data_IF_215550016630
#
_entry.id   IF_215550016630
#
_cell.length_a   1.000
_cell.length_b   1.000
_cell.length_c   1.000
_cell.angle_alpha   90.00
_cell.angle_beta   90.00
_cell.angle_gamma   90.00
#
_symmetry.space_group_name_H-M   'P 1'
#
loop_
_entity.id
_entity.type
_entity.pdbx_description
1 polymer ?
#
# COMPACT_ATOMS: atom_id res chain seq x y z
N UNK A 1 -9.36 7.64 5.56
CA UNK A 1 -8.80 6.27 4.73
C UNK A 1 -7.48 6.43 5.29
N UNK A 2 -6.93 5.51 5.65
CA UNK A 2 -5.31 4.53 6.44
C UNK A 2 -4.80 4.68 4.68
N UNK A 3 -3.45 5.00 4.31
CA UNK A 3 -2.91 4.07 3.43
C UNK A 3 -1.34 4.34 3.93
N UNK A 4 -0.72 3.66 3.78
CA UNK A 4 1.18 3.67 3.78
C UNK A 4 1.52 2.61 2.89
N UNK A 5 3.06 2.91 2.82
CA UNK A 5 4.30 2.38 1.76
C UNK A 5 4.66 1.64 2.85
N UNK A 6 5.18 0.27 2.85
CA UNK A 6 6.11 -0.61 3.88
C UNK A 6 7.35 -0.62 2.39
N UNK A 7 8.60 -0.16 4.11
CA UNK A 7 10.08 0.18 3.45
C UNK A 7 10.50 -0.60 4.01
N UNK A 8 11.20 -1.77 3.21
CA UNK A 8 12.29 -2.87 3.69
C UNK A 8 13.54 -2.26 4.34
N UNK A 9 13.70 -2.96 5.30
CA UNK A 9 14.97 -2.57 5.97
C UNK A 9 15.81 -3.71 6.52
N UNK A 10 17.65 -3.61 6.47
CA UNK A 10 18.02 -4.54 7.13
C UNK A 10 17.75 -5.10 8.47
N UNK A 11 18.00 -3.92 9.13
CA UNK A 11 18.11 -3.97 10.35
C UNK A 11 17.17 -2.89 11.15
N UNK A 12 15.71 -3.15 11.63
CA UNK A 12 15.27 -2.48 12.23
C UNK A 12 15.22 -1.49 13.10
N UNK A 13 15.97 -2.20 14.03
CA UNK A 13 16.35 -1.61 15.37
C UNK A 13 17.27 -0.25 14.67
N UNK A 14 18.10 -0.88 14.20
CA UNK A 14 19.15 0.79 13.51
C UNK A 14 18.11 1.84 12.78
N UNK A 15 17.43 1.29 11.70
CA UNK A 15 16.65 2.12 11.07
C UNK A 15 15.49 3.09 12.39
N UNK A 16 15.06 2.12 13.35
CA UNK A 16 14.22 2.69 14.24
C UNK A 16 14.79 4.04 15.32
N UNK A 17 16.36 3.54 15.63
CA UNK A 17 17.05 4.55 16.42
C UNK A 17 16.81 5.93 15.15
N UNK A 18 17.39 5.70 13.77
CA UNK A 18 17.51 6.77 13.18
C UNK A 18 16.08 7.56 13.11
N UNK A 19 15.36 7.33 12.55
CA UNK A 19 13.61 7.77 13.00
C UNK A 19 13.70 8.72 13.73
N UNK A 20 13.95 7.61 15.72
CA UNK A 20 13.76 8.45 16.31
C UNK A 20 15.02 9.61 17.00
N UNK A 21 15.88 9.62 16.09
CA UNK A 21 17.28 10.65 16.08
C UNK A 21 16.51 12.11 15.26
N UNK A 22 15.39 11.77 14.34
CA UNK A 22 15.33 12.88 13.36
C UNK A 22 13.81 13.44 13.83
N UNK A 23 13.20 12.51 15.28
CA UNK A 23 11.78 12.84 15.73
C UNK A 23 10.74 12.54 14.97
N UNK A 24 11.08 11.88 14.11
CA UNK A 24 9.29 11.33 13.41
C UNK A 24 8.19 10.98 14.44
N UNK A 25 7.60 11.51 14.09
CA UNK A 25 6.12 11.09 14.71
C UNK A 25 5.85 9.88 14.62
N UNK A 26 5.28 9.02 15.74
CA UNK A 26 5.23 7.44 16.12
C UNK A 26 3.45 7.37 16.04
N UNK A 27 3.58 6.48 14.82
CA UNK A 27 1.83 5.55 15.19
C UNK A 27 1.97 4.61 15.86
N UNK A 28 2.88 3.39 15.64
CA UNK A 28 2.78 2.44 16.63
C UNK A 28 3.87 2.88 17.80
N UNK A 29 3.74 2.11 18.75
CA UNK A 29 4.15 2.20 20.11
C UNK A 29 5.43 1.94 20.67
N UNK A 30 5.84 1.24 19.18
CA UNK A 30 7.41 0.75 18.97
C UNK A 30 7.58 -0.37 18.00
N UNK A 31 8.49 -1.05 17.45
CA UNK A 31 8.73 -1.70 16.77
C UNK A 31 8.08 -3.02 16.60
N UNK A 32 6.92 -3.92 16.21
CA UNK A 32 6.24 -5.01 16.53
C UNK A 32 7.30 -6.44 15.98
N UNK A 33 6.86 -7.38 16.80
CA UNK A 33 7.37 -8.60 15.78
C UNK A 33 6.04 -8.97 16.09
N UNK A 34 5.87 -9.30 15.03
CA UNK A 34 4.43 -9.91 14.96
C UNK A 34 4.53 -11.58 14.99
N UNK A 35 3.43 -11.91 15.55
CA UNK A 35 3.35 -13.70 16.61
C UNK A 35 3.50 -14.89 15.55
N UNK A 36 4.01 -15.93 16.05
CA UNK A 36 3.80 -17.47 15.39
C UNK A 36 2.78 -17.60 15.15
N UNK A 37 2.13 -17.51 15.57
CA UNK A 37 0.44 -18.33 15.45
C UNK A 37 0.10 -17.87 13.89
N UNK A 38 0.31 -16.74 13.29
CA UNK A 38 0.07 -16.55 12.07
C UNK A 38 1.40 -16.76 11.14
N UNK A 39 1.27 -17.79 10.33
CA UNK A 39 2.66 -18.43 9.58
C UNK A 39 2.63 -17.65 8.54
N UNK A 40 2.15 -16.26 8.47
CA UNK A 40 2.25 -15.30 7.08
C UNK A 40 2.39 -14.43 7.71
N UNK A 41 2.20 -13.79 8.98
CA UNK A 41 2.91 -12.37 9.12
C UNK A 41 4.09 -13.12 10.66
N UNK A 42 4.28 -14.02 10.94
CA UNK A 42 4.98 -14.52 12.15
C UNK A 42 6.76 -14.49 11.74
N UNK A 43 7.18 -13.58 12.89
CA UNK A 43 8.50 -12.45 12.83
C UNK A 43 8.50 -11.83 12.10
N UNK A 44 7.56 -11.55 10.87
CA UNK A 44 8.22 -9.83 10.77
C UNK A 44 7.93 -8.80 11.70
N UNK A 45 9.01 -8.17 11.61
CA UNK A 45 8.81 -6.59 12.29
C UNK A 45 8.65 -5.55 11.70
N UNK A 46 7.70 -4.69 12.56
CA UNK A 46 7.20 -3.34 11.41
C UNK A 46 7.18 -2.44 12.29
N UNK A 47 7.09 -1.14 11.38
CA UNK A 47 6.95 0.04 12.89
C UNK A 47 6.35 1.01 11.78
N UNK A 48 5.00 1.89 12.57
CA UNK A 48 4.58 3.19 11.69
C UNK A 48 5.16 4.49 12.18
N UNK A 49 5.10 5.00 11.43
CA UNK A 49 5.64 6.07 11.45
C UNK A 49 5.17 7.11 10.43
N UNK A 50 5.05 8.68 11.01
CA UNK A 50 4.50 9.27 10.49
C UNK A 50 5.56 10.38 9.51
N UNK A 51 5.53 10.94 8.21
CA UNK A 51 6.29 11.64 7.48
C UNK A 51 6.26 13.08 8.31
N UNK A 52 7.11 14.13 7.93
CA UNK A 52 6.58 15.73 7.98
C UNK A 52 5.42 16.26 7.89
N UNK A 53 4.66 15.66 6.79
CA UNK A 53 2.98 16.19 6.31
C UNK A 53 2.26 15.54 6.78
N UNK A 54 2.33 14.25 7.63
CA UNK A 54 1.30 13.72 8.25
C UNK A 54 1.23 12.38 7.52
N UNK A 55 1.54 12.03 6.49
CA UNK A 55 1.67 10.51 5.78
C UNK A 55 1.78 9.56 7.03
N UNK A 56 1.49 8.22 6.39
CA UNK A 56 1.72 7.33 7.25
C UNK A 56 2.77 6.19 6.40
N UNK A 57 4.14 5.66 6.88
CA UNK A 57 4.97 4.90 6.42
C UNK A 57 5.00 4.07 7.59
N UNK A 58 5.86 3.04 6.95
CA UNK A 58 6.33 1.96 7.43
C UNK A 58 7.80 1.17 7.01
N UNK A 59 8.38 1.14 8.32
CA UNK A 59 9.93 0.18 7.85
C UNK A 59 9.09 -1.20 8.24
N UNK A 60 10.01 -1.72 7.50
CA UNK A 60 9.28 -3.86 8.08
C UNK A 60 10.80 -4.37 7.68
N UNK A 61 10.97 -5.19 8.68
CA UNK A 61 12.04 -6.43 8.34
C UNK A 61 11.43 -7.71 8.27
N UNK A 62 11.45 -8.71 7.04
CA UNK A 62 11.58 -9.60 7.34
C UNK A 62 12.21 -10.76 7.67
N UNK A 63 11.77 -11.69 8.72
CA UNK A 63 12.53 -12.81 9.16
C UNK A 63 13.32 -13.41 7.80
N UNK A 64 14.59 -14.04 7.60
CA UNK A 64 15.23 -14.73 7.35
C UNK A 64 14.09 -16.07 6.76
N UNK A 65 14.30 -16.35 5.17
CA UNK A 65 13.48 -17.00 4.21
C UNK A 65 11.87 -16.54 4.21
N UNK A 66 11.97 -15.54 4.62
CA UNK A 66 10.69 -15.10 4.43
C UNK A 66 10.56 -13.41 3.48
N UNK A 67 9.20 -12.91 2.66
CA UNK A 67 8.97 -12.19 1.44
C UNK A 67 9.96 -12.53 0.41
N UNK A 68 10.21 -11.43 -0.71
CA UNK A 68 10.93 -11.69 -1.81
C UNK A 68 12.35 -12.04 -1.53
N UNK A 69 13.20 -12.94 -2.17
CA UNK A 69 14.35 -13.18 -2.00
C UNK A 69 15.56 -12.18 -1.99
N UNK A 70 14.67 -11.25 -2.52
CA UNK A 70 15.66 -9.86 -3.04
C UNK A 70 16.33 -8.97 -1.64
N UNK A 71 14.92 -9.04 -0.84
CA UNK A 71 15.30 -8.48 0.56
C UNK A 71 16.27 -9.26 1.42
N UNK A 72 16.87 -10.30 1.11
CA UNK A 72 17.59 -11.16 1.97
C UNK A 72 19.19 -11.38 0.91
N UNK A 73 19.13 -10.62 0.09
CA UNK A 73 20.68 -10.39 -0.68
C UNK A 73 21.28 -9.25 0.12
N UNK A 74 23.00 -9.95 0.14
CA UNK A 74 23.40 -8.94 1.14
C UNK A 74 24.02 -7.66 0.78
N UNK A 75 24.16 -6.92 1.84
CA UNK A 75 23.86 -5.34 1.43
C UNK A 75 24.20 -4.54 2.61
N UNK A 76 25.49 -3.34 2.29
CA UNK A 76 25.36 -2.66 3.47
C UNK A 76 24.45 -1.79 3.93
N UNK A 77 23.56 -1.58 2.73
CA UNK A 77 22.34 -0.41 3.09
C UNK A 77 21.53 -1.12 3.90
N UNK A 78 20.83 0.26 4.93
CA UNK A 78 19.51 -0.18 6.03
C UNK A 78 18.49 0.07 5.20
N UNK A 79 17.95 0.82 3.95
CA UNK A 79 17.21 0.95 3.44
C UNK A 79 17.44 -0.04 2.18
N UNK A 80 16.13 -1.15 1.95
CA UNK A 80 16.72 -1.76 1.10
C UNK A 80 15.53 -1.55 -0.20
N UNK A 81 14.36 -0.94 -0.15
CA UNK A 81 13.43 -0.40 -1.17
C UNK A 81 11.69 -0.52 -0.52
N UNK A 82 11.21 -0.16 -1.36
CA UNK A 82 9.45 -0.68 -1.18
C UNK A 82 9.17 -1.74 -1.53
N UNK A 83 8.24 -2.75 -0.55
CA UNK A 83 7.54 -3.82 -0.76
C UNK A 83 6.21 -3.62 -1.35
N UNK A 84 5.42 -2.28 -0.63
CA UNK A 84 4.16 -2.51 -1.29
C UNK A 84 3.66 -1.00 -0.49
N UNK A 85 2.43 -0.68 -1.14
CA UNK A 85 1.65 0.32 -0.53
C UNK A 85 0.26 -0.81 -0.59
N UNK A 86 0.26 -0.04 1.16
CA UNK A 86 -1.49 -1.20 1.97
C UNK A 86 -2.26 -0.20 1.89
N UNK A 87 -3.29 -0.26 1.49
CA UNK A 87 -4.37 0.47 1.42
C UNK A 87 -5.93 -0.04 2.55
N UNK A 88 -6.39 1.00 2.94
CA UNK A 88 -7.87 0.24 3.91
C UNK A 88 -8.61 0.27 3.19
N UNK A 89 -9.77 -1.25 2.75
CA UNK A 89 -10.76 -0.94 2.13
C UNK A 89 -11.67 -1.33 2.85
N UNK A 90 -13.14 -1.10 2.68
CA UNK A 90 -14.26 -1.50 3.35
C UNK A 90 -15.07 -2.71 3.48
N UNK A 91 -14.27 -3.54 2.35
CA UNK A 91 -14.94 -4.71 1.58
C UNK A 91 -13.78 -5.79 0.34
N UNK A 92 -12.95 -6.10 0.82
CA UNK A 92 -12.13 -7.24 -0.03
C UNK A 92 -12.84 -7.76 -1.09
N UNK A 93 -13.76 -8.10 -1.33
CA UNK A 93 -14.21 -8.95 -1.93
C UNK A 93 -14.91 -8.00 -3.07
N UNK A 94 -15.46 -6.71 -2.83
CA UNK A 94 -15.77 -5.57 -3.45
C UNK A 94 -14.66 -5.28 -4.46
N UNK A 95 -13.32 -5.00 -3.54
CA UNK A 95 -11.87 -4.17 -3.81
C UNK A 95 -11.18 -5.64 -4.71
N UNK A 96 -11.62 -6.68 -4.68
CA UNK A 96 -10.99 -7.87 -5.76
C UNK A 96 -11.42 -7.70 -7.00
N UNK A 97 -13.17 -7.12 -6.91
CA UNK A 97 -13.48 -7.07 -8.86
C UNK A 97 -13.19 -6.02 -9.25
N UNK A 98 -12.74 -4.90 -8.30
CA UNK A 98 -11.71 -3.55 -8.77
C UNK A 98 -9.70 -4.28 -9.40
N UNK A 99 -9.33 -4.24 -8.45
CA UNK A 99 -7.85 -4.65 -8.76
C UNK A 99 -7.54 -6.11 -9.63
N UNK A 100 -8.32 -7.05 -8.95
CA UNK A 100 -8.02 -8.49 -9.80
C UNK A 100 -9.02 -8.31 -10.86
N UNK A 101 -10.21 -8.44 -10.48
CA UNK A 101 -11.20 -8.73 -12.05
C UNK A 101 -11.07 -8.28 -13.43
N UNK A 102 -10.91 -6.44 -12.85
CA UNK A 102 -10.50 -5.54 -13.88
C UNK A 102 -9.43 -4.69 -14.12
N UNK A 103 -8.53 -4.62 -13.00
CA UNK A 103 -6.85 -4.35 -13.36
C UNK A 103 -6.00 -5.40 -13.55
N UNK A 104 -6.42 -6.67 -13.33
CA UNK A 104 -5.48 -7.74 -13.82
C UNK A 104 -4.65 -8.03 -12.86
N UNK A 105 -4.75 -7.60 -11.47
CA UNK A 105 -3.86 -8.01 -10.39
C UNK A 105 -3.78 -9.34 -9.84
N UNK A 106 -2.67 -10.07 -9.44
CA UNK A 106 -2.88 -11.68 -9.35
C UNK A 106 -2.72 -11.25 -7.40
N UNK A 107 -3.58 -12.37 -6.35
CA UNK A 107 -4.07 -12.29 -5.29
C UNK A 107 -2.31 -13.46 -4.69
N UNK A 108 -1.72 -13.04 -4.05
CA UNK A 108 -0.49 -13.73 -3.68
C UNK A 108 -0.86 -14.20 -2.30
N UNK A 109 -1.57 -14.07 -1.51
CA UNK A 109 -1.86 -14.42 -0.29
C UNK A 109 -2.86 -13.74 0.48
N UNK A 110 -3.16 -14.61 1.50
CA UNK A 110 -4.54 -14.00 2.08
C UNK A 110 -3.86 -13.88 4.21
N UNK A 111 -4.36 -13.74 4.84
CA UNK A 111 -4.00 -13.78 6.22
C UNK A 111 -4.83 -12.73 6.76
N UNK A 112 -5.30 -13.54 8.16
CA UNK A 112 -5.76 -12.94 9.00
C UNK A 112 -5.02 -11.54 10.27
N UNK A 113 -4.83 -10.91 10.83
CA UNK A 113 -3.74 -10.01 11.61
C UNK A 113 -4.32 -9.88 13.10
N UNK A 114 -4.41 -10.07 14.41
CA UNK A 114 -5.44 -9.47 15.07
C UNK A 114 -4.11 -9.93 16.46
N UNK A 115 -4.55 -9.36 17.84
CA UNK A 115 -3.52 -9.82 19.04
C UNK A 115 -2.51 -8.45 18.93
N UNK A 116 -2.04 -8.78 20.44
CA UNK A 116 -1.58 -7.55 21.23
C UNK A 116 -0.37 -6.62 20.29
N UNK A 117 0.51 -7.48 19.29
CA UNK A 117 0.96 -6.72 18.63
C UNK A 117 0.37 -6.29 17.70
N UNK A 118 -0.90 -6.64 16.99
CA UNK A 118 -1.49 -6.18 15.70
C UNK A 118 -1.64 -4.45 15.96
N UNK A 119 -2.35 -4.54 17.77
CA UNK A 119 -3.32 -3.03 18.17
C UNK A 119 -1.99 -2.28 18.43
N UNK A 120 -0.80 -2.54 18.93
CA UNK A 120 0.11 -1.95 18.80
C UNK A 120 0.85 -1.24 17.56
N UNK A 121 0.87 -2.16 16.52
CA UNK A 121 1.06 -1.71 15.35
C UNK A 121 0.27 -0.76 14.47
N UNK A 122 -0.92 -0.98 14.64
CA UNK A 122 -1.58 0.20 14.06
C UNK A 122 -2.24 0.91 15.11
N UNK A 123 -2.00 0.89 16.36
CA UNK A 123 -2.53 2.32 17.54
C UNK A 123 -4.06 2.32 17.46
N UNK A 124 -4.52 0.93 17.35
CA UNK A 124 -5.75 0.64 17.08
C UNK A 124 -6.27 -0.34 18.09
N UNK A 125 -7.13 0.09 18.87
CA UNK A 125 -7.28 -1.52 20.50
C UNK A 125 -8.30 -2.12 19.16
N UNK A 126 -8.14 -3.39 19.44
CA UNK A 126 -8.87 -4.54 19.52
C UNK A 126 -8.74 -4.84 17.46
N UNK A 127 -7.89 -4.35 17.57
CA UNK A 127 -7.34 -4.45 15.50
C UNK A 127 -7.55 -5.96 15.16
N UNK A 128 -8.47 -6.00 14.02
CA UNK A 128 -8.43 -7.41 13.71
C UNK A 128 -8.26 -7.01 12.06
N UNK A 129 -7.88 -7.52 11.33
CA UNK A 129 -7.61 -7.10 10.08
C UNK A 129 -7.83 -8.56 9.43
N UNK A 130 -8.46 -8.41 7.80
CA UNK A 130 -7.92 -9.09 7.03
C UNK A 130 -7.14 -8.77 5.80
N UNK A 131 -5.70 -9.57 5.65
CA UNK A 131 -5.11 -9.00 4.36
C UNK A 131 -5.30 -9.88 3.32
N UNK A 132 -4.99 -9.03 2.47
CA UNK A 132 -5.48 -9.46 1.09
C UNK A 132 -3.75 -8.91 -0.18
N UNK A 133 -2.88 -9.55 -0.02
CA UNK A 133 -1.63 -9.51 -0.73
C UNK A 133 -2.09 -9.68 -2.77
N UNK A 134 -1.80 -8.31 -3.25
CA UNK A 134 -2.12 -8.64 -5.25
C UNK A 134 -0.62 -7.81 -5.18
N UNK A 135 -0.60 -8.61 -6.44
CA UNK A 135 0.64 -7.87 -7.15
C UNK A 135 0.35 -7.78 -8.77
N UNK A 136 1.29 -6.62 -9.55
CA UNK A 136 1.05 -6.94 -10.59
C UNK A 136 2.35 -7.56 -11.34
N UNK A 137 2.56 -7.57 -12.74
CA UNK A 137 3.22 -8.29 -13.48
C UNK A 137 5.01 -8.07 -12.23
N UNK A 138 5.46 -6.86 -12.22
CA UNK A 138 6.56 -6.62 -11.80
C UNK A 138 6.36 -4.90 -10.91
N UNK A 139 6.62 -4.84 -9.85
CA UNK A 139 6.95 -3.70 -9.63
C UNK A 139 6.92 -3.77 -8.05
N UNK A 140 6.17 -2.53 -6.93
CA UNK A 140 5.96 -2.70 -5.56
C UNK A 140 4.47 -3.45 -5.78
N UNK A 141 4.20 -4.51 -4.46
CA UNK A 141 2.61 -4.67 -4.24
C UNK A 141 1.40 -3.22 -3.91
N UNK A 142 0.14 -4.38 -3.83
CA UNK A 142 -0.77 -3.79 -3.31
C UNK A 142 -0.90 -4.37 -2.08
N UNK A 143 -1.65 -3.59 -0.83
CA UNK A 143 -1.89 -4.77 -0.41
C UNK A 143 -3.42 -4.33 0.33
N UNK A 144 -4.61 -4.79 0.38
CA UNK A 144 -5.79 -4.91 0.42
C UNK A 144 -5.78 -4.83 2.36
N UNK A 145 -6.41 -3.88 3.20
CA UNK A 145 -6.35 -4.10 4.79
C UNK A 145 -7.76 -4.07 4.91
N UNK A 146 -8.83 -4.96 5.14
CA UNK A 146 -10.14 -5.09 5.85
C UNK A 146 -10.03 -4.91 7.06
N UNK A 147 -10.25 -4.16 7.66
CA UNK A 147 -10.67 -3.59 9.63
C UNK A 147 -11.77 -4.50 9.52
N UNK A 148 -11.74 -5.80 10.34
CA UNK A 148 -12.73 -6.73 10.91
C UNK A 148 -13.46 -6.52 11.88
N UNK A 149 -12.49 -5.70 12.95
CA UNK A 149 -12.35 -4.64 14.45
C UNK A 149 -11.73 -3.86 14.39
N UNK A 150 -11.85 -3.09 15.13
CA UNK A 150 -13.39 -2.10 15.41
C UNK A 150 -14.01 -1.70 13.55
N UNK A 151 -14.84 -1.52 13.02
CA UNK A 151 -15.32 -1.20 12.05
C UNK A 151 -16.21 0.32 11.63
N UNK A 152 -14.89 1.27 12.27
CA UNK A 152 -15.48 2.41 12.82
C UNK A 152 -14.90 3.41 11.82
N UNK A 153 -13.83 2.92 10.96
CA UNK A 153 -12.88 3.82 9.76
C UNK A 153 -13.82 4.91 9.38
N UNK A 154 -13.08 5.66 8.66
CA UNK A 154 -13.91 7.19 7.90
C UNK A 154 -13.56 7.19 6.48
N UNK A 155 -14.31 7.23 5.75
CA UNK A 155 -14.46 7.14 4.65
C UNK A 155 -13.35 8.61 3.99
N UNK A 156 -12.79 8.19 2.43
CA UNK A 156 -11.61 8.98 1.75
C UNK A 156 -12.75 10.45 2.07
N UNK A 157 -12.01 11.69 2.01
CA UNK A 157 -12.97 12.68 1.70
C UNK A 157 -13.49 13.06 0.66
N UNK A 158 -14.75 12.75 -0.03
CA UNK A 158 -15.55 13.00 -1.18
C UNK A 158 -14.74 13.76 -1.23
N UNK A 159 -14.71 15.21 -1.31
CA UNK A 159 -13.71 16.41 -2.15
C UNK A 159 -12.43 16.53 -2.21
N UNK A 160 -11.67 15.31 -1.31
CA UNK A 160 -10.46 15.34 -1.44
C UNK A 160 -10.06 15.64 -3.38
N UNK A 161 -9.13 16.44 -3.30
CA UNK A 161 -8.17 17.30 -4.69
C UNK A 161 -6.67 17.04 -4.85
N UNK A 162 -6.12 16.72 -5.64
CA UNK A 162 -4.90 16.31 -6.05
C UNK A 162 -3.68 17.07 -5.89
N UNK A 163 -4.28 18.11 -5.41
CA UNK A 163 -3.58 19.36 -4.62
C UNK A 163 -3.61 19.33 -3.01
N UNK A 164 -4.27 18.55 -2.61
CA UNK A 164 -4.56 18.49 -1.47
C UNK A 164 -3.43 18.08 -0.61
N UNK A 165 -2.71 17.96 0.61
CA UNK A 165 -2.16 17.80 1.54
C UNK A 165 -2.02 16.03 1.65
N UNK A 166 -3.57 15.38 1.96
CA UNK A 166 -3.95 14.21 1.89
C UNK A 166 -3.72 13.64 0.39
N UNK A 167 -3.19 13.96 -0.13
CA UNK A 167 -3.65 12.97 -1.62
C UNK A 167 -2.69 12.09 -1.64
N UNK A 168 -2.74 10.87 -2.40
CA UNK A 168 -2.17 9.59 -2.01
C UNK A 168 -2.36 9.44 -3.58
N UNK A 169 -1.17 8.74 -4.39
CA UNK A 169 -1.85 8.40 -5.52
C UNK A 169 -0.92 6.88 -6.21
N UNK A 170 -1.30 5.71 -6.22
CA UNK A 170 -0.64 4.69 -6.56
C UNK A 170 -0.59 4.41 -8.19
N UNK A 171 0.59 4.68 -8.74
CA UNK A 171 0.47 4.68 -9.83
C UNK A 171 0.83 2.84 -10.75
N UNK A 172 0.04 2.97 -11.76
CA UNK A 172 0.34 1.64 -12.08
C UNK A 172 0.66 1.52 -13.74
N UNK A 173 0.95 0.97 -14.48
CA UNK A 173 1.57 0.73 -15.74
C UNK A 173 0.70 0.03 -16.42
N UNK A 174 -0.31 0.16 -17.48
CA UNK A 174 -1.46 -0.49 -18.54
C UNK A 174 -0.53 -0.84 -19.48
N UNK A 175 -0.77 -2.01 -20.21
CA UNK A 175 -0.07 -2.50 -21.52
C UNK A 175 -1.75 -2.79 -22.45
N UNK A 176 -2.32 -2.60 -22.07
CA UNK A 176 -3.72 -2.44 -22.55
C UNK A 176 -4.29 -1.83 -23.50
N UNK A 177 -3.76 -0.83 -23.63
CA UNK A 177 -3.54 0.28 -24.64
C UNK A 177 -5.12 0.69 -24.98
N UNK A 178 -5.83 0.49 -24.09
CA UNK A 178 -7.31 1.40 -23.85
C UNK A 178 -7.75 1.43 -22.62
N UNK A 179 -7.20 1.32 -21.23
CA UNK A 179 -7.59 0.98 -20.28
C UNK A 179 -9.17 2.21 -19.58
N UNK A 180 -8.15 3.71 -20.27
CA UNK A 180 -9.44 4.65 -19.74
C UNK A 180 -10.81 3.77 -20.49
N UNK A 181 -10.94 3.11 -21.27
CA UNK A 181 -12.24 2.77 -21.91
C UNK A 181 -12.68 1.62 -21.29
N UNK A 182 -12.01 0.32 -21.05
CA UNK A 182 -11.84 -0.64 -20.07
C UNK A 182 -12.79 0.19 -18.71
N UNK A 183 -11.99 0.85 -17.95
CA UNK A 183 -12.56 1.45 -16.71
C UNK A 183 -13.69 2.60 -16.41
N UNK A 184 -14.05 3.06 -18.12
CA UNK A 184 -15.20 3.52 -18.11
C UNK A 184 -16.60 2.80 -18.33
N UNK A 185 -16.38 1.34 -19.15
CA UNK A 185 -17.16 0.67 -19.36
C UNK A 185 -17.76 0.20 -17.99
N UNK A 186 -16.43 -0.19 -16.99
CA UNK A 186 -16.93 -0.01 -15.61
C UNK A 186 -17.57 0.78 -15.02
N UNK A 187 -17.76 1.31 -15.12
CA UNK A 187 -18.39 3.00 -14.67
C UNK A 187 -17.46 3.54 -13.54
N UNK A 188 -15.92 2.89 -13.06
CA UNK A 188 -15.05 3.39 -12.38
C UNK A 188 -15.35 4.84 -12.23
N UNK A 189 -14.90 5.36 -11.10
CA UNK A 189 -14.69 7.13 -10.64
C UNK A 189 -13.54 7.90 -11.42
N UNK A 190 -13.36 8.19 -12.56
CA UNK A 190 -12.66 9.36 -12.83
C UNK A 190 -12.00 10.55 -12.22
N UNK A 191 -11.20 10.74 -12.06
CA UNK A 191 -10.89 12.05 -11.09
C UNK A 191 -10.39 13.14 -12.13
N UNK A 192 -9.63 12.58 -12.75
CA UNK A 192 -9.11 13.39 -14.29
C UNK A 192 -10.31 13.46 -15.21
N UNK A 193 -10.76 14.39 -16.46
CA UNK A 193 -11.61 14.28 -17.09
C UNK A 193 -11.37 13.09 -18.04
N UNK A 194 -10.40 12.01 -18.36
CA UNK A 194 -10.58 11.22 -19.12
C UNK A 194 -9.20 10.61 -19.02
N UNK A 195 -8.62 10.10 -20.07
CA UNK A 195 -7.31 9.93 -20.67
C UNK A 195 -6.38 11.07 -21.12
N UNK A 196 -5.38 11.35 -20.66
CA UNK A 196 -4.89 12.71 -21.37
C UNK A 196 -3.28 11.71 -22.22
N UNK A 197 -3.36 12.74 -23.25
CA UNK A 197 -1.66 12.22 -24.14
C UNK A 197 -0.52 12.60 -23.44
N UNK A 198 0.07 11.86 -23.10
CA UNK A 198 1.46 12.82 -22.57
C UNK A 198 2.35 12.96 -23.84
N UNK A 199 3.01 14.20 -23.76
CA UNK A 199 3.33 14.80 -25.54
C UNK A 199 5.32 14.45 -25.27
N UNK A 200 5.94 14.08 -24.01
CA UNK A 200 6.90 14.20 -23.72
C UNK A 200 7.82 12.93 -23.85
N UNK A 201 8.60 12.33 -24.60
CA UNK A 201 8.95 11.03 -24.63
C UNK A 201 10.03 10.52 -23.38
N UNK A 202 9.83 11.32 -22.55
CA UNK A 202 10.86 11.01 -21.75
C UNK A 202 10.48 10.01 -20.58
N UNK A 203 9.67 9.74 -20.50
CA UNK A 203 8.65 9.14 -19.39
C UNK A 203 8.72 7.55 -20.12
N UNK A 204 8.39 7.64 -20.93
CA UNK A 204 8.23 5.55 -21.98
C UNK A 204 6.80 5.59 -21.86
N UNK A 205 5.41 6.31 -21.81
CA UNK A 205 4.41 6.23 -21.57
C UNK A 205 3.39 7.73 -23.03
N UNK A 206 2.30 7.10 -23.54
CA UNK A 206 1.59 7.70 -24.29
C UNK A 206 0.60 8.39 -23.59
N UNK A 207 -0.34 8.19 -22.62
CA UNK A 207 -1.50 8.80 -21.92
C UNK A 207 -1.72 8.53 -20.99
N UNK A 208 -1.84 8.68 -20.15
CA UNK A 208 -2.25 8.70 -18.36
C UNK A 208 -3.75 9.32 -17.90
N UNK A 209 -3.80 8.92 -16.50
CA UNK A 209 -5.42 9.41 -16.50
C UNK A 209 -5.59 9.21 -14.41
N UNK A 210 -6.08 9.68 -13.88
CA UNK A 210 -6.55 9.59 -12.40
C UNK A 210 -8.09 8.56 -12.57
N UNK A 211 -8.22 7.83 -11.55
CA UNK A 211 -9.63 7.41 -11.30
C UNK A 211 -9.42 6.69 -9.53
N UNK A 212 -10.09 6.86 -9.57
CA UNK A 212 -10.24 6.08 -7.55
C UNK A 212 -11.17 4.63 -7.63
N UNK A 213 -10.32 3.92 -6.95
CA UNK A 213 -11.22 2.94 -6.13
C UNK A 213 -12.14 2.62 -5.71
N UNK A 214 -12.74 1.66 -5.36
CA UNK A 214 -13.99 1.44 -4.77
C UNK A 214 -14.34 2.40 -3.20
N UNK A 215 -12.91 2.53 -2.91
CA UNK A 215 -13.23 2.63 -1.37
C UNK A 215 -12.53 4.72 -1.38
N UNK A 216 -12.55 4.98 -2.75
CA UNK A 216 -11.89 6.11 -3.41
C UNK A 216 -10.80 6.39 -3.15
N UNK A 217 -9.73 5.15 -3.34
CA UNK A 217 -7.84 5.73 -3.06
C UNK A 217 -7.81 5.80 -5.02
N UNK A 218 -6.94 7.16 -4.77
CA UNK A 218 -6.83 7.50 -6.31
C UNK A 218 -5.40 6.17 -6.64
N UNK A 219 -5.70 5.75 -8.11
CA UNK A 219 -5.22 5.06 -9.22
C UNK A 219 -4.16 6.44 -9.88
N UNK A 220 -2.85 6.29 -10.36
CA UNK A 220 -2.59 7.25 -11.97
C UNK A 220 -2.21 5.48 -12.69
N UNK A 221 -3.35 5.96 -13.40
CA UNK A 221 -2.94 4.37 -14.65
C UNK A 221 -2.29 5.37 -15.59
N UNK A 222 -0.98 4.74 -16.29
CA UNK A 222 -0.58 5.21 -17.32
C UNK A 222 -0.14 4.09 -18.59
N UNK A 223 -0.21 4.56 -19.51
CA UNK A 223 0.10 3.01 -20.86
C UNK A 223 1.44 3.16 -21.47
N UNK A 224 2.21 2.04 -21.15
CA UNK A 224 3.23 2.11 -21.58
C UNK A 224 3.23 2.21 -23.26
N UNK A 225 4.87 2.84 -23.82
CA UNK A 225 4.38 2.09 -25.37
C UNK A 225 4.72 1.21 -25.94
#
# INVERSE_FOLDING_TARGET
SFQHVAIIVSDIDRAYRQLREHRAEHVSAEPQRLPDWNPKASGIRAFYFKDPDGHVLEILQFPLGKGDPRWQRATARLFLGIDHTAIVTADTAASLGFYRDLLGLEVKGESENYGTEQEHLNGVFGARLRITALRAASGPGIELLEYLAPRDGRPIPPDERANDVVHWQTRLVSRDGDAAGSLGKARAPFVSPGAVALRGRELGFTQGFLVRDPDGHVLQIVEAR
#
